data_IF_485808148234
#
_entry.id   IF_485808148234
#
_cell.length_a   1.000
_cell.length_b   1.000
_cell.length_c   1.000
_cell.angle_alpha   90.00
_cell.angle_beta   90.00
_cell.angle_gamma   90.00
#
_symmetry.space_group_name_H-M   'P 1'
#
loop_
_entity.id
_entity.type
_entity.pdbx_description
1 polymer ?
#
# COMPACT_ATOMS: atom_id res chain seq x y z
N UNK A 1 -9.10 -2.43 48.82
CA UNK A 1 -9.30 -1.99 47.63
C UNK A 1 -7.53 -1.18 46.68
N UNK A 2 -6.97 -0.65 47.88
CA UNK A 2 -5.72 0.49 47.57
C UNK A 2 -5.24 -0.90 46.94
N UNK A 3 -4.26 -1.72 46.87
CA UNK A 3 -3.42 -2.64 46.38
C UNK A 3 -3.95 -3.00 44.74
N UNK A 4 -5.03 -3.48 44.86
CA UNK A 4 -5.51 -3.86 43.72
C UNK A 4 -5.29 -2.89 42.24
N UNK A 5 -5.55 -1.38 42.49
CA UNK A 5 -5.32 -0.12 41.92
C UNK A 5 -4.16 0.25 41.37
N UNK A 6 -2.79 -0.22 42.43
CA UNK A 6 -1.71 0.69 42.53
C UNK A 6 -0.86 -0.83 41.54
N UNK A 7 -1.12 -1.98 41.61
CA UNK A 7 -0.91 -3.07 40.65
C UNK A 7 -1.20 -2.52 38.84
N UNK A 8 -2.68 -2.19 38.81
CA UNK A 8 -2.86 -2.36 37.60
C UNK A 8 -2.88 -0.86 37.23
N UNK A 9 -2.39 0.09 37.69
CA UNK A 9 -1.98 1.13 36.90
C UNK A 9 0.05 1.63 36.68
N UNK A 10 0.62 0.70 37.89
CA UNK A 10 1.76 -0.20 37.11
C UNK A 10 2.39 -1.18 36.12
N UNK A 11 0.99 -1.83 36.14
CA UNK A 11 1.35 -2.56 34.63
C UNK A 11 0.70 -2.07 33.41
N UNK A 12 -0.34 -0.57 33.45
CA UNK A 12 -0.42 0.22 32.30
C UNK A 12 0.90 1.18 32.21
N UNK A 13 1.79 1.63 33.00
CA UNK A 13 2.77 2.39 32.64
C UNK A 13 3.70 1.47 32.12
N UNK A 14 4.01 0.12 32.69
CA UNK A 14 5.10 -0.47 32.21
C UNK A 14 4.91 -0.99 30.60
N UNK A 15 3.74 -0.83 30.08
CA UNK A 15 3.27 -1.52 29.57
C UNK A 15 3.20 0.13 27.82
N UNK A 16 2.83 0.92 28.74
CA UNK A 16 3.47 2.56 27.81
C UNK A 16 4.16 2.52 27.68
N UNK A 17 5.68 2.63 28.55
CA UNK A 17 7.07 2.74 28.58
C UNK A 17 7.13 1.59 27.85
N UNK A 18 7.27 0.11 27.71
CA UNK A 18 7.20 -0.64 26.61
C UNK A 18 7.33 -0.43 24.90
N UNK A 19 6.27 0.30 25.20
CA UNK A 19 5.91 0.39 23.59
C UNK A 19 6.41 2.13 23.18
N UNK A 20 6.67 2.56 23.92
CA UNK A 20 7.43 4.13 23.70
C UNK A 20 8.72 3.64 22.82
N UNK A 21 9.19 2.67 24.24
CA UNK A 21 10.82 2.20 24.14
C UNK A 21 11.00 1.79 22.19
N UNK A 22 9.93 0.72 21.65
CA UNK A 22 10.31 -0.13 20.53
C UNK A 22 9.60 1.02 19.39
N UNK A 23 8.87 1.99 19.42
CA UNK A 23 8.65 2.52 18.42
C UNK A 23 9.86 3.59 18.03
N UNK A 24 10.23 4.26 19.32
CA UNK A 24 11.65 4.59 18.75
C UNK A 24 12.80 3.85 18.60
N UNK A 25 13.12 2.94 18.98
CA UNK A 25 13.95 1.81 18.48
C UNK A 25 13.71 1.76 16.92
N UNK A 26 12.64 1.69 16.27
CA UNK A 26 12.07 0.64 15.52
C UNK A 26 12.89 2.10 14.18
N UNK A 27 12.38 3.56 14.60
CA UNK A 27 12.45 4.57 13.84
C UNK A 27 14.02 5.13 13.58
N UNK A 28 14.83 4.42 14.67
CA UNK A 28 16.19 4.66 14.60
C UNK A 28 17.00 3.72 13.67
N UNK A 29 16.32 2.21 13.79
CA UNK A 29 17.18 1.33 12.77
C UNK A 29 16.44 1.53 11.26
N UNK A 30 15.33 1.73 11.07
CA UNK A 30 14.81 2.44 10.00
C UNK A 30 15.72 3.84 9.56
N UNK A 31 16.20 4.65 10.07
CA UNK A 31 17.24 5.95 9.67
C UNK A 31 18.37 5.06 9.40
N UNK A 32 18.61 4.70 10.44
CA UNK A 32 20.77 3.90 10.47
C UNK A 32 20.25 2.92 8.89
N UNK A 33 19.28 1.79 9.00
CA UNK A 33 18.88 1.14 7.41
C UNK A 33 19.48 2.30 6.24
N UNK A 34 18.57 3.43 5.99
CA UNK A 34 18.44 4.09 5.05
C UNK A 34 19.93 4.55 4.76
N UNK A 35 20.37 5.30 5.41
CA UNK A 35 21.57 6.23 5.59
C UNK A 35 22.65 5.12 5.34
N UNK A 36 22.75 3.81 5.68
CA UNK A 36 23.91 2.91 5.83
C UNK A 36 23.62 2.68 4.34
N UNK A 37 22.46 2.84 3.65
CA UNK A 37 21.92 2.20 2.24
C UNK A 37 23.09 3.36 1.25
N UNK A 38 22.31 4.68 1.44
CA UNK A 38 23.15 5.58 1.41
C UNK A 38 24.60 6.28 1.18
N UNK A 39 25.11 5.74 1.93
CA UNK A 39 26.63 5.71 2.10
C UNK A 39 27.33 4.95 1.48
N UNK A 40 26.72 3.50 0.98
CA UNK A 40 27.43 2.13 0.41
C UNK A 40 26.87 2.47 -1.02
N UNK A 41 26.51 3.59 -1.69
CA UNK A 41 25.82 3.38 -2.99
C UNK A 41 26.99 4.11 -3.76
N UNK A 42 27.13 3.75 -5.14
CA UNK A 42 28.14 4.56 -6.33
C UNK A 42 27.79 5.90 -6.55
N UNK A 43 28.03 6.63 -7.12
CA UNK A 43 27.62 7.82 -7.94
C UNK A 43 26.64 7.44 -8.77
N UNK A 44 26.28 6.54 -9.33
CA UNK A 44 25.18 6.05 -10.63
C UNK A 44 23.76 5.71 -9.92
N UNK A 45 24.00 5.18 -8.78
CA UNK A 45 23.25 4.68 -8.13
C UNK A 45 22.41 5.83 -7.25
N UNK A 46 23.29 6.59 -6.82
CA UNK A 46 22.86 7.87 -5.78
C UNK A 46 21.67 8.76 -7.04
N UNK A 47 22.53 8.87 -7.94
CA UNK A 47 22.12 9.61 -9.51
C UNK A 47 20.43 9.17 -9.98
N UNK A 48 20.33 7.70 -9.62
CA UNK A 48 19.42 7.08 -10.17
C UNK A 48 18.18 6.60 -9.19
N UNK A 49 18.66 6.70 -7.57
CA UNK A 49 17.80 6.65 -6.52
C UNK A 49 17.90 7.45 -5.99
N UNK A 50 18.40 9.04 -5.36
CA UNK A 50 17.99 9.79 -4.38
C UNK A 50 17.51 10.91 -4.93
N UNK A 51 16.63 11.63 -4.13
CA UNK A 51 15.69 12.66 -4.65
C UNK A 51 15.82 13.62 -3.97
N UNK A 52 15.06 14.99 -4.22
CA UNK A 52 14.89 16.02 -3.12
C UNK A 52 13.58 15.34 -2.60
N UNK A 53 12.78 15.67 -0.88
CA UNK A 53 11.59 15.22 -0.42
C UNK A 53 10.62 15.93 -1.38
N UNK A 54 10.55 16.98 -1.93
CA UNK A 54 9.68 17.87 -2.82
C UNK A 54 10.02 17.12 -4.11
N UNK A 55 10.53 16.44 -4.61
CA UNK A 55 10.35 15.76 -6.10
C UNK A 55 8.85 15.21 -6.24
N UNK A 56 8.85 15.44 -7.56
CA UNK A 56 7.64 15.29 -8.25
C UNK A 56 7.68 13.95 -8.33
N UNK A 57 8.66 13.17 -8.55
CA UNK A 57 9.11 12.13 -8.93
C UNK A 57 8.34 10.79 -7.61
N UNK A 58 8.48 11.37 -6.73
CA UNK A 58 7.64 10.69 -5.66
C UNK A 58 5.91 9.87 -5.65
N UNK A 59 5.24 10.68 -6.92
CA UNK A 59 3.68 10.28 -6.27
C UNK A 59 4.14 9.27 -8.51
N UNK A 60 5.34 9.51 -8.41
CA UNK A 60 5.37 8.68 -10.03
C UNK A 60 5.65 7.43 -9.77
N UNK A 61 4.75 6.55 -9.31
CA UNK A 61 5.19 5.24 -9.00
C UNK A 61 3.74 4.53 -10.09
N UNK A 62 4.17 2.82 -10.27
CA UNK A 62 3.42 2.27 -11.29
C UNK A 62 3.42 1.11 -11.07
N UNK A 63 2.10 -0.08 -11.00
CA UNK A 63 2.29 -1.33 -11.19
C UNK A 63 2.66 -1.90 -12.35
N UNK A 64 2.93 -1.01 -13.67
CA UNK A 64 3.20 -1.64 -14.74
C UNK A 64 4.44 -2.10 -15.07
N UNK A 65 4.49 -3.11 -15.67
CA UNK A 65 6.16 -3.19 -16.41
C UNK A 65 6.76 -1.99 -16.47
N UNK A 66 7.93 -2.32 -16.54
CA UNK A 66 8.91 -0.65 -16.42
C UNK A 66 8.98 -0.15 -17.72
N UNK A 67 8.70 -0.92 -18.95
CA UNK A 67 8.82 -0.36 -20.39
C UNK A 67 7.86 0.34 -20.57
N UNK A 68 6.30 -0.11 -20.40
CA UNK A 68 4.79 0.98 -20.32
C UNK A 68 4.66 1.98 -19.62
N UNK A 69 5.28 2.03 -18.24
CA UNK A 69 5.29 2.97 -17.02
C UNK A 69 6.90 3.16 -16.63
N UNK A 70 7.48 4.01 -17.25
CA UNK A 70 8.98 3.91 -16.27
C UNK A 70 8.55 4.96 -15.11
N UNK A 71 9.37 4.60 -14.07
CA UNK A 71 9.36 5.20 -12.25
C UNK A 71 11.29 5.36 -12.57
N UNK A 72 11.48 6.41 -11.42
CA UNK A 72 12.57 6.81 -11.02
C UNK A 72 12.97 5.64 -10.04
N UNK A 73 14.32 5.16 -9.57
CA UNK A 73 14.44 4.64 -8.80
C UNK A 73 15.90 3.78 -8.93
N UNK A 74 16.58 3.25 -8.63
CA UNK A 74 17.70 2.31 -8.72
C UNK A 74 17.12 0.94 -8.41
N UNK A 75 17.38 -0.31 -10.07
CA UNK A 75 16.85 -1.55 -9.93
C UNK A 75 17.42 -2.39 -8.46
N UNK A 76 16.82 -3.28 -8.05
CA UNK A 76 16.69 -4.02 -7.34
C UNK A 76 18.39 -4.67 -7.71
N UNK A 77 18.55 -5.34 -8.97
CA UNK A 77 19.38 -6.15 -9.91
C UNK A 77 20.65 -5.01 -9.95
N UNK A 78 20.96 -3.80 -9.89
CA UNK A 78 21.63 -2.47 -9.91
C UNK A 78 22.71 -2.45 -8.75
N UNK A 79 21.40 -3.28 -7.39
CA UNK A 79 22.30 -3.08 -5.92
C UNK A 79 23.20 -4.32 -5.76
N UNK A 80 24.57 -4.27 -4.78
CA UNK A 80 25.15 -5.46 -4.35
C UNK A 80 23.78 -5.99 -2.99
N UNK A 81 24.64 -7.51 -2.65
CA UNK A 81 24.02 -8.50 -1.76
C UNK A 81 23.53 -7.48 -0.80
N UNK A 82 24.58 -6.89 -0.02
CA UNK A 82 24.56 -5.95 0.94
C UNK A 82 23.65 -4.64 1.10
N UNK A 83 23.56 -4.09 -0.15
CA UNK A 83 23.12 -3.29 -0.51
C UNK A 83 21.38 -3.73 -0.49
N UNK A 84 21.04 -5.00 -1.22
CA UNK A 84 19.89 -5.22 -1.14
C UNK A 84 19.37 -6.02 0.16
N UNK A 85 20.16 -6.25 0.96
CA UNK A 85 19.72 -6.61 1.99
C UNK A 85 19.46 -5.47 3.18
N UNK A 86 20.09 -3.86 2.59
CA UNK A 86 19.90 -2.66 3.38
C UNK A 86 17.98 -2.32 3.15
N UNK A 87 17.69 -2.63 1.51
CA UNK A 87 16.41 -2.23 1.39
C UNK A 87 15.63 -3.11 2.06
N UNK A 88 15.77 -4.62 1.95
CA UNK A 88 15.20 -5.70 3.15
C UNK A 88 14.66 -5.25 3.99
N UNK A 89 15.68 -4.62 4.63
CA UNK A 89 15.70 -4.47 6.36
C UNK A 89 14.80 -2.76 6.36
N UNK A 90 14.66 -1.80 5.72
CA UNK A 90 13.86 -0.76 5.44
C UNK A 90 12.66 -1.19 5.60
N UNK A 91 12.33 -2.24 4.55
CA UNK A 91 11.16 -2.81 4.32
C UNK A 91 10.45 -3.42 5.84
N UNK A 92 11.51 -3.95 6.14
CA UNK A 92 11.06 -4.60 7.50
C UNK A 92 10.95 -4.00 8.41
N UNK A 93 11.50 -2.78 8.74
CA UNK A 93 10.97 -1.69 9.59
C UNK A 93 10.19 -0.35 9.56
N UNK A 94 9.74 -0.74 8.22
CA UNK A 94 8.53 -0.16 8.18
C UNK A 94 7.30 -1.05 7.72
N UNK A 95 7.09 -2.15 7.95
CA UNK A 95 6.17 -2.81 7.41
C UNK A 95 5.59 -4.03 8.68
N UNK A 96 4.61 -4.33 8.83
CA UNK A 96 4.15 -5.72 9.47
C UNK A 96 5.04 -7.02 9.04
N UNK A 97 4.95 -7.84 10.13
CA UNK A 97 5.50 -8.94 9.37
C UNK A 97 4.68 -9.73 8.41
N UNK A 98 3.52 -9.05 8.33
CA UNK A 98 2.32 -9.45 7.36
C UNK A 98 2.70 -8.83 5.85
N UNK A 99 2.43 -7.24 6.26
CA UNK A 99 3.08 -6.46 5.40
C UNK A 99 4.52 -6.42 4.31
N UNK A 100 5.14 -6.64 5.20
CA UNK A 100 6.80 -7.51 4.50
C UNK A 100 6.79 -8.67 3.81
N UNK A 101 5.94 -9.97 4.16
CA UNK A 101 6.01 -11.36 4.22
C UNK A 101 4.91 -11.12 2.58
N UNK A 102 3.73 -9.89 2.35
CA UNK A 102 3.03 -10.13 1.70
C UNK A 102 4.07 -9.28 0.05
N UNK A 103 4.47 -8.26 0.54
CA UNK A 103 5.80 -7.68 -0.15
C UNK A 103 6.59 -8.44 -0.94
N UNK A 104 7.57 -8.72 -0.13
CA UNK A 104 8.56 -10.44 -0.76
C UNK A 104 7.93 -11.02 -1.56
N UNK A 105 6.80 -11.72 -0.83
CA UNK A 105 6.44 -12.92 -1.28
C UNK A 105 5.66 -12.14 -3.10
N UNK A 106 5.24 -11.25 -3.36
CA UNK A 106 5.13 -10.64 -4.70
C UNK A 106 6.14 -10.40 -5.80
N UNK A 107 7.36 -9.93 -4.99
CA UNK A 107 8.58 -9.42 -5.79
C UNK A 107 9.15 -11.01 -6.08
N UNK A 108 9.03 -12.04 -5.48
CA UNK A 108 9.30 -13.39 -5.81
C UNK A 108 8.60 -13.88 -6.72
N UNK A 109 6.85 -14.00 -6.71
CA UNK A 109 6.26 -14.55 -7.67
C UNK A 109 6.87 -13.70 -8.94
N UNK A 110 6.94 -12.46 -9.28
CA UNK A 110 7.57 -12.38 -10.08
C UNK A 110 8.13 -12.71 -11.07
N UNK A 111 9.42 -13.61 -10.49
CA UNK A 111 10.31 -14.61 -11.07
C UNK A 111 9.75 -15.69 -11.40
N UNK A 112 8.89 -16.20 -10.79
CA UNK A 112 8.10 -17.43 -11.27
C UNK A 112 7.29 -17.03 -12.72
N UNK A 113 6.51 -15.87 -12.79
CA UNK A 113 5.87 -15.54 -13.41
C UNK A 113 6.56 -15.34 -14.80
N UNK A 114 8.12 -14.87 -14.83
CA UNK A 114 9.00 -14.90 -15.78
C UNK A 114 9.17 -16.41 -16.30
N UNK A 115 9.47 -17.33 -15.55
CA UNK A 115 9.56 -18.40 -15.47
C UNK A 115 7.86 -19.45 -16.72
N UNK A 116 7.64 -18.84 -16.18
CA UNK A 116 5.52 -19.39 -16.97
C UNK A 116 5.26 -18.37 -17.94
N UNK A 117 5.69 -17.11 -18.24
CA UNK A 117 5.44 -16.77 -19.60
C UNK A 117 6.62 -17.09 -20.40
N UNK A 118 7.95 -17.40 -20.09
CA UNK A 118 8.95 -17.45 -20.64
C UNK A 118 8.80 -19.00 -21.64
N UNK A 119 8.47 -19.84 -20.66
CA UNK A 119 7.70 -21.61 -21.09
C UNK A 119 5.66 -21.38 -22.33
N UNK A 120 5.39 -20.05 -21.79
CA UNK A 120 4.26 -19.48 -23.03
C UNK A 120 5.30 -19.23 -24.40
N UNK A 121 6.05 -18.57 -24.15
CA UNK A 121 6.68 -18.08 -25.36
C UNK A 121 7.13 -19.24 -26.17
N UNK A 122 7.89 -19.98 -25.59
CA UNK A 122 8.24 -21.46 -26.47
C UNK A 122 7.64 -21.61 -26.89
N UNK A 123 6.00 -22.21 -27.31
CA UNK A 123 5.03 -22.82 -27.46
C UNK A 123 4.46 -21.94 -28.74
N UNK A 124 4.75 -20.87 -29.16
CA UNK A 124 4.48 -20.29 -30.26
C UNK A 124 2.99 -19.44 -30.13
N UNK A 125 2.82 -19.38 -29.22
CA UNK A 125 1.23 -18.61 -29.36
C UNK A 125 1.42 -16.94 -29.63
N UNK A 126 1.10 -16.45 -30.23
CA UNK A 126 0.75 -14.86 -30.23
C UNK A 126 2.04 -14.28 -30.69
N UNK A 127 2.00 -12.63 -30.73
CA UNK A 127 3.14 -12.58 -30.63
C UNK A 127 4.37 -12.32 -29.95
N UNK A 128 5.47 -13.09 -30.57
CA UNK A 128 5.97 -13.78 -29.69
C UNK A 128 7.71 -12.33 -29.65
N UNK A 129 7.38 -11.15 -29.94
CA UNK A 129 8.25 -9.78 -29.98
C UNK A 129 7.32 -9.12 -29.01
N UNK A 130 6.39 -8.70 -28.48
CA UNK A 130 6.26 -8.51 -27.71
C UNK A 130 5.98 -9.48 -26.47
N UNK A 131 5.13 -10.54 -26.38
CA UNK A 131 5.28 -10.92 -25.00
C UNK A 131 6.93 -11.15 -24.92
N UNK A 132 7.80 -10.97 -25.19
CA UNK A 132 10.17 -11.18 -24.94
C UNK A 132 9.81 -9.70 -24.19
N UNK A 133 8.92 -8.52 -24.57
CA UNK A 133 9.32 -7.24 -23.56
C UNK A 133 8.52 -7.81 -22.33
N UNK A 134 7.47 -8.37 -21.82
CA UNK A 134 7.02 -8.76 -21.14
C UNK A 134 7.80 -9.61 -20.05
N UNK A 135 8.66 -10.79 -20.40
CA UNK A 135 9.14 -11.24 -20.03
C UNK A 135 10.43 -10.75 -19.07
N UNK A 136 11.19 -9.84 -20.26
CA UNK A 136 12.41 -9.48 -19.90
C UNK A 136 12.18 -7.83 -18.98
N UNK A 137 10.85 -7.57 -18.56
CA UNK A 137 10.32 -6.78 -17.61
C UNK A 137 10.36 -7.56 -16.74
N UNK A 138 9.69 -9.00 -16.05
CA UNK A 138 9.91 -9.44 -15.33
C UNK A 138 10.82 -9.71 -14.09
N UNK A 139 10.77 -9.94 -12.87
CA UNK A 139 11.73 -10.92 -11.97
C UNK A 139 12.18 -9.52 -10.71
N UNK A 140 12.35 -10.34 -9.41
CA UNK A 140 12.78 -9.44 -8.70
C UNK A 140 13.85 -8.53 -8.74
N UNK A 141 14.69 -8.63 -9.86
CA UNK A 141 15.74 -7.66 -10.13
C UNK A 141 15.16 -6.34 -10.30
N UNK A 142 13.96 -6.33 -10.95
CA UNK A 142 13.41 -5.42 -11.90
C UNK A 142 13.12 -3.88 -11.03
N UNK A 143 12.88 -4.59 -9.85
CA UNK A 143 12.15 -3.38 -8.66
C UNK A 143 12.61 -2.33 -8.60
N UNK A 144 12.19 -1.40 -8.49
CA UNK A 144 13.04 0.30 -8.37
C UNK A 144 13.13 0.47 -6.86
N UNK A 145 14.19 0.98 -6.62
CA UNK A 145 13.89 1.94 -5.09
C UNK A 145 14.24 2.87 -5.24
N UNK A 146 13.77 4.25 -4.58
CA UNK A 146 14.20 5.62 -4.53
C UNK A 146 14.28 5.83 -3.12
N UNK A 147 14.96 7.15 -2.96
CA UNK A 147 14.88 7.58 -1.63
C UNK A 147 14.31 8.90 -1.60
N UNK A 148 13.06 10.03 -1.26
CA UNK A 148 13.38 10.88 -1.00
C UNK A 148 13.38 11.69 0.47
N UNK A 149 14.25 12.70 -0.10
CA UNK A 149 15.08 13.67 1.39
C UNK A 149 16.06 12.79 2.04
N UNK A 150 16.60 13.34 2.98
CA UNK A 150 17.46 12.75 3.96
C UNK A 150 17.33 12.05 5.18
N UNK A 151 17.42 10.57 4.97
CA UNK A 151 16.73 10.22 6.50
C UNK A 151 17.09 10.89 7.87
N UNK A 152 17.98 11.42 8.16
CA UNK A 152 18.66 11.65 8.84
C UNK A 152 17.70 13.66 9.36
N UNK A 153 16.62 14.24 8.56
CA UNK A 153 16.25 15.17 8.49
C UNK A 153 14.38 14.48 8.94
N UNK A 154 13.70 15.46 9.70
CA UNK A 154 12.43 15.42 9.79
C UNK A 154 11.41 14.24 9.12
N UNK A 155 11.53 15.17 7.65
CA UNK A 155 11.00 14.75 6.67
C UNK A 155 11.33 13.77 5.86
N UNK A 156 11.30 12.70 5.12
CA UNK A 156 12.20 11.91 4.48
C UNK A 156 10.39 10.81 3.51
N UNK A 157 11.71 10.27 2.67
CA UNK A 157 10.49 8.82 2.57
C UNK A 157 11.14 8.10 1.41
N UNK A 158 10.64 6.76 0.70
CA UNK A 158 11.38 5.90 0.10
C UNK A 158 10.12 5.21 -0.59
N UNK A 159 10.20 4.69 -1.68
CA UNK A 159 9.40 4.08 -2.75
C UNK A 159 10.22 3.09 -3.11
N UNK A 160 9.46 1.72 -2.94
CA UNK A 160 9.60 0.11 -3.78
C UNK A 160 8.73 0.13 -4.99
N UNK A 161 8.74 0.19 -6.22
CA UNK A 161 7.50 -0.03 -7.21
C UNK A 161 8.33 -0.76 -8.18
N UNK A 162 7.42 -1.74 -8.56
CA UNK A 162 7.81 -2.65 -9.94
C UNK A 162 6.30 -3.08 -10.51
N UNK A 163 6.67 -4.48 -11.08
CA UNK A 163 5.36 -5.16 -11.40
C UNK A 163 4.50 -6.03 -10.17
N UNK A 164 3.61 -5.28 -9.94
CA UNK A 164 2.29 -5.56 -9.04
C UNK A 164 2.75 -4.97 -7.50
N UNK A 165 3.45 -3.97 -7.29
CA UNK A 165 4.06 -4.04 -6.18
C UNK A 165 4.15 -2.42 -6.36
N UNK A 166 3.65 -1.41 -5.59
CA UNK A 166 4.22 -0.02 -5.37
C UNK A 166 4.14 0.12 -3.62
N UNK A 167 4.71 0.51 -2.96
CA UNK A 167 5.35 0.90 -1.38
C UNK A 167 5.35 2.45 -1.75
N UNK A 168 4.88 3.35 -1.10
CA UNK A 168 5.16 4.54 -0.76
C UNK A 168 4.88 5.13 -0.01
N UNK A 169 6.03 5.64 0.93
CA UNK A 169 6.27 5.34 2.24
C UNK A 169 6.81 6.79 2.86
N UNK A 170 6.19 7.57 3.72
CA UNK A 170 6.52 8.91 4.11
C UNK A 170 6.52 9.00 5.69
N UNK A 171 8.14 9.62 6.08
CA UNK A 171 8.68 9.76 7.45
C UNK A 171 8.40 11.46 7.83
N UNK A 172 7.35 11.77 8.62
CA UNK A 172 7.54 13.06 9.11
C UNK A 172 7.57 13.02 10.83
N UNK A 173 8.79 13.52 11.51
CA UNK A 173 8.85 13.67 12.82
C UNK A 173 8.42 12.03 13.76
N UNK A 174 9.24 10.90 12.66
CA UNK A 174 9.19 10.01 13.97
C UNK A 174 7.78 9.17 13.35
N UNK A 175 7.09 9.64 12.66
CA UNK A 175 5.18 9.05 12.10
C UNK A 175 5.59 8.57 10.57
N UNK A 176 5.02 7.56 10.47
CA UNK A 176 4.95 6.88 9.27
C UNK A 176 3.85 6.39 8.99
N UNK A 177 3.42 7.33 7.55
CA UNK A 177 2.68 7.10 6.34
C UNK A 177 2.95 5.98 5.26
N UNK A 178 1.82 4.86 5.41
CA UNK A 178 2.30 4.13 3.96
C UNK A 178 1.17 4.05 3.56
N UNK A 179 0.94 5.10 2.64
CA UNK A 179 -0.10 5.06 1.68
C UNK A 179 0.48 6.36 0.59
N UNK A 180 -0.22 5.96 -0.93
CA UNK A 180 -0.66 5.00 -1.31
C UNK A 180 0.18 3.65 -1.40
N UNK A 181 -0.66 2.70 -1.43
CA UNK A 181 0.46 0.97 -1.37
C UNK A 181 -0.67 0.38 -2.28
N UNK A 182 -0.30 -0.14 -3.34
CA UNK A 182 -0.21 -1.04 -4.18
C UNK A 182 0.04 -2.38 -4.00
N UNK A 183 -0.84 -3.37 -4.35
CA UNK A 183 -0.24 -4.69 -4.20
C UNK A 183 -1.16 -5.97 -5.34
N UNK A 184 -0.41 -6.27 -6.46
CA UNK A 184 -1.27 -7.47 -7.34
C UNK A 184 0.04 -8.67 -6.94
N UNK A 185 -1.20 -9.47 -8.07
CA UNK A 185 -0.34 -10.98 -8.27
C UNK A 185 -1.18 -11.36 -9.39
N UNK A 186 -0.18 -12.42 -9.72
CA UNK A 186 -0.14 -12.70 -11.41
C UNK A 186 0.82 -14.32 -10.96
N UNK A 187 0.43 -15.18 -11.13
CA UNK A 187 -0.43 -16.01 -10.76
C UNK A 187 -1.11 -15.66 -9.47
N UNK A 188 -3.06 -15.53 -9.46
CA UNK A 188 -3.08 -15.12 -7.79
C UNK A 188 -2.93 -16.33 -7.43
N UNK A 189 -2.61 -17.68 -7.71
CA UNK A 189 -2.47 -18.76 -7.23
C UNK A 189 -1.85 -19.58 -7.93
N UNK A 190 -0.36 -19.99 -7.68
CA UNK A 190 0.05 -20.99 -8.13
C UNK A 190 -0.42 -22.63 -7.64
N UNK A 191 -1.21 -22.35 -9.14
CA UNK A 191 -2.06 -24.26 -9.32
C UNK A 191 -1.08 -25.68 -9.07
N UNK A 192 0.18 -25.34 -9.58
CA UNK A 192 0.71 -26.55 -9.66
C UNK A 192 2.21 -26.34 -9.62
N UNK A 193 3.46 -27.61 -9.00
CA UNK A 193 4.61 -27.45 -8.98
C UNK A 193 5.07 -27.39 -7.27
N UNK A 194 6.41 -27.39 -7.07
CA UNK A 194 6.88 -27.09 -5.49
C UNK A 194 6.10 -26.03 -4.76
N UNK A 195 5.75 -24.94 -5.19
CA UNK A 195 4.59 -23.58 -5.15
C UNK A 195 3.42 -23.69 -4.91
N UNK A 196 2.86 -24.83 -4.97
CA UNK A 196 1.12 -25.21 -5.55
C UNK A 196 0.32 -24.51 -4.23
N UNK A 197 -0.41 -23.52 -4.08
CA UNK A 197 -1.38 -23.54 -3.13
C UNK A 197 -0.40 -22.08 -2.86
N UNK A 198 0.25 -21.36 -3.32
CA UNK A 198 1.02 -20.09 -3.08
C UNK A 198 0.08 -18.54 -3.52
N UNK A 199 -0.62 -18.00 -2.76
CA UNK A 199 -1.53 -17.21 -2.58
C UNK A 199 -0.92 -15.86 -2.09
N UNK A 200 -0.75 -14.45 -2.62
CA UNK A 200 0.10 -13.72 -1.52
C UNK A 200 -1.13 -12.62 -1.06
N UNK A 201 -1.88 -12.70 -1.82
CA UNK A 201 -3.12 -11.65 -1.56
C UNK A 201 -4.54 -12.75 -1.13
N UNK A 202 -4.64 -13.79 -0.68
CA UNK A 202 -5.81 -14.50 -0.23
C UNK A 202 -6.70 -14.10 0.52
N UNK A 203 -6.16 -13.39 2.10
CA UNK A 203 -7.17 -13.15 2.57
C UNK A 203 -8.02 -11.69 1.92
N UNK A 204 -7.19 -11.09 0.92
CA UNK A 204 -8.06 -10.05 0.51
C UNK A 204 -9.14 -10.18 -0.53
N UNK A 205 -9.28 -11.48 -1.25
CA UNK A 205 -9.74 -12.30 -2.08
C UNK A 205 -11.05 -12.84 -0.70
N UNK A 206 -10.63 -13.44 -0.13
CA UNK A 206 -11.53 -14.79 0.60
C UNK A 206 -12.28 -13.70 1.80
N UNK A 207 -12.09 -12.68 2.49
CA UNK A 207 -12.67 -11.53 3.29
C UNK A 207 -13.29 -11.27 2.63
N UNK A 208 -12.72 -10.26 1.63
CA UNK A 208 -14.20 -9.56 0.56
C UNK A 208 -15.24 -10.45 0.22
N UNK A 209 -14.97 -11.36 -0.70
CA UNK A 209 -15.98 -12.38 -0.92
C UNK A 209 -17.22 -13.10 0.26
N UNK A 210 -16.09 -12.96 1.17
CA UNK A 210 -17.05 -13.22 2.48
C UNK A 210 -17.75 -12.35 2.86
N UNK A 211 -17.33 -11.15 3.25
CA UNK A 211 -18.10 -10.25 3.67
C UNK A 211 -19.64 -10.08 2.25
N UNK A 212 -18.98 -9.55 1.59
CA UNK A 212 -20.30 -9.30 0.20
C UNK A 212 -21.31 -10.83 0.10
N UNK A 213 -21.22 -12.18 0.80
CA UNK A 213 -22.02 -13.38 1.40
C UNK A 213 -22.49 -13.22 2.34
N UNK A 214 -22.46 -12.06 3.04
CA UNK A 214 -22.97 -11.57 4.30
C UNK A 214 -24.44 -10.73 3.59
N UNK A 215 -24.47 -10.19 2.82
CA UNK A 215 -25.11 -8.87 2.21
C UNK A 215 -26.67 -9.80 1.68
N UNK A 216 -27.62 -9.25 2.17
CA UNK A 216 -29.07 -9.52 1.75
C UNK A 216 -28.74 -8.86 0.42
N UNK A 217 -29.86 -9.78 -0.20
CA UNK A 217 -30.30 -9.12 -1.57
C UNK A 217 -30.20 -7.54 -2.18
N UNK A 218 -31.50 -6.45 -1.06
CA UNK A 218 -31.22 -5.30 -1.27
C UNK A 218 -30.24 -4.63 -0.73
N UNK A 219 -29.25 -4.92 -0.23
CA UNK A 219 -27.98 -4.53 0.11
C UNK A 219 -26.85 -4.40 -0.47
N UNK A 220 -27.02 -6.08 -1.56
CA UNK A 220 -26.04 -6.14 -2.38
C UNK A 220 -26.02 -5.56 -4.20
N UNK A 221 -28.13 -5.30 -4.17
CA UNK A 221 -28.69 -4.44 -4.91
C UNK A 221 -27.61 -3.23 -5.10
N UNK A 222 -27.61 -2.20 -3.32
CA UNK A 222 -27.19 -0.85 -3.15
C UNK A 222 -25.60 -1.01 -3.27
N UNK A 223 -24.82 -1.68 -3.39
CA UNK A 223 -23.83 -2.34 -3.45
C UNK A 223 -22.74 -1.92 -4.87
N UNK A 224 -24.36 -2.42 -5.84
CA UNK A 224 -23.79 -2.39 -7.06
C UNK A 224 -24.12 -1.31 -8.06
N UNK A 225 -23.59 0.30 -7.51
CA UNK A 225 -23.84 1.01 -8.10
C UNK A 225 -22.16 1.47 -9.65
N UNK A 226 -21.81 0.83 -10.16
CA UNK A 226 -21.53 0.54 -11.36
C UNK A 226 -22.21 -0.11 -13.07
N UNK A 227 -22.28 -0.05 -14.08
CA UNK A 227 -22.66 -0.45 -14.59
C UNK A 227 -22.33 -1.54 -15.72
N UNK A 228 -20.55 -2.06 -15.53
CA UNK A 228 -19.95 -3.10 -15.28
C UNK A 228 -19.20 -2.72 -14.42
N UNK A 229 -17.99 -3.98 -14.46
CA UNK A 229 -17.17 -4.61 -13.78
C UNK A 229 -15.74 -3.73 -14.14
N UNK A 230 -14.97 -3.06 -13.47
CA UNK A 230 -14.12 -1.95 -14.06
C UNK A 230 -13.21 -2.76 -14.33
N UNK A 231 -11.86 -3.22 -15.17
CA UNK A 231 -10.90 -3.25 -16.03
C UNK A 231 -10.40 -3.49 -14.87
N UNK A 232 -9.26 -2.09 -14.54
CA UNK A 232 -8.74 -2.29 -12.95
C UNK A 232 -9.13 -1.58 -12.34
N UNK A 233 -8.09 -1.00 -11.03
CA UNK A 233 -9.10 -0.36 -9.96
C UNK A 233 -8.81 1.25 -10.65
N UNK A 234 -9.73 2.38 -9.82
CA UNK A 234 -9.56 3.91 -10.34
C UNK A 234 -8.54 4.40 -9.95
N UNK A 235 -8.27 3.90 -8.22
CA UNK A 235 -7.45 5.33 -8.17
C UNK A 235 -5.77 4.44 -8.10
N UNK A 236 -5.57 4.14 -9.07
CA UNK A 236 -4.33 3.77 -9.06
C UNK A 236 -3.07 4.52 -10.03
N UNK A 237 -2.15 4.28 -10.93
CA UNK A 237 -1.47 5.04 -10.76
C UNK A 237 -1.76 6.30 -11.48
N UNK A 238 -1.17 7.62 -10.67
CA UNK A 238 -1.58 8.75 -11.35
C UNK A 238 -3.29 9.58 -11.95
N UNK A 239 -4.07 8.15 -10.83
CA UNK A 239 -5.49 8.79 -10.58
C UNK A 239 -5.86 8.71 -9.45
N UNK A 240 -5.12 9.44 -8.80
CA UNK A 240 -5.67 9.97 -7.16
C UNK A 240 -6.84 10.84 -7.87
N UNK A 241 -7.94 10.81 -6.63
CA UNK A 241 -9.39 11.55 -6.43
C UNK A 241 -10.48 11.49 -7.51
N UNK A 242 -10.48 10.37 -8.65
CA UNK A 242 -11.26 9.85 -9.38
C UNK A 242 -12.08 9.18 -8.79
N UNK A 243 -12.38 8.98 -7.29
CA UNK A 243 -13.07 8.66 -6.99
C UNK A 243 -13.91 9.60 -5.83
N UNK A 244 -13.85 10.84 -6.10
CA UNK A 244 -14.03 12.13 -5.28
C UNK A 244 -15.42 11.75 -4.49
N UNK A 245 -16.67 11.18 -4.96
CA UNK A 245 -18.04 11.06 -4.17
C UNK A 245 -17.91 9.60 -3.74
N UNK A 246 -18.88 9.15 -2.69
CA UNK A 246 -18.55 8.22 -1.85
C UNK A 246 -20.08 7.64 -2.10
N UNK A 247 -20.26 5.72 -2.87
CA UNK A 247 -20.90 5.81 -3.88
C UNK A 247 -21.42 4.23 -3.38
N UNK A 248 -22.11 3.75 -3.24
CA UNK A 248 -22.65 1.64 -2.74
C UNK A 248 -23.49 2.06 -1.38
N UNK A 249 -23.24 0.33 -0.92
CA UNK A 249 -24.22 0.52 0.28
C UNK A 249 -23.41 1.11 1.06
N UNK A 250 -23.83 2.08 2.09
CA UNK A 250 -23.82 2.67 3.34
C UNK A 250 -23.62 1.61 4.72
N UNK A 251 -22.40 1.82 5.30
CA UNK A 251 -22.00 0.89 6.46
C UNK A 251 -23.34 1.21 7.57
N UNK A 252 -23.63 2.25 7.20
CA UNK A 252 -24.69 2.61 8.29
C UNK A 252 -25.76 1.50 8.07
N UNK A 253 -26.40 0.65 7.22
CA UNK A 253 -27.30 0.30 6.64
C UNK A 253 -27.20 -1.08 7.29
N UNK A 254 -25.72 -1.43 7.59
CA UNK A 254 -25.18 -2.77 8.20
C UNK A 254 -25.57 -3.10 9.71
N UNK A 255 -25.65 -4.86 9.27
CA UNK A 255 -26.03 -4.93 11.03
C UNK A 255 -24.67 -5.12 11.77
N UNK A 256 -24.38 -5.18 13.12
CA UNK A 256 -23.58 -5.30 13.79
C UNK A 256 -22.32 -6.33 13.17
N UNK A 257 -23.09 -7.92 12.65
CA UNK A 257 -21.85 -8.64 12.44
C UNK A 257 -21.41 -8.54 10.90
N UNK A 258 -22.31 -7.92 10.10
CA UNK A 258 -21.84 -7.37 9.03
C UNK A 258 -20.53 -6.00 9.00
N UNK A 259 -20.72 -5.31 9.77
CA UNK A 259 -19.82 -4.36 10.01
C UNK A 259 -18.85 -4.70 10.84
N UNK A 260 -18.84 -5.74 11.77
CA UNK A 260 -17.31 -6.43 12.49
C UNK A 260 -16.90 -7.11 10.89
N UNK A 261 -17.55 -7.45 9.93
CA UNK A 261 -16.78 -8.01 9.28
C UNK A 261 -16.16 -7.02 7.88
N UNK A 262 -17.23 -5.99 7.84
CA UNK A 262 -16.18 -4.98 7.33
C UNK A 262 -15.06 -4.00 7.87
N UNK A 263 -14.96 -4.00 9.52
CA UNK A 263 -13.90 -3.85 10.02
C UNK A 263 -12.85 -4.70 9.74
N UNK A 264 -13.21 -6.14 9.72
CA UNK A 264 -12.33 -7.43 9.78
C UNK A 264 -11.45 -7.46 8.18
N UNK A 265 -11.90 -6.55 7.10
CA UNK A 265 -11.42 -6.16 5.80
C UNK A 265 -10.44 -5.44 5.64
N UNK A 266 -11.21 -4.18 6.17
CA UNK A 266 -10.70 -3.06 6.65
C UNK A 266 -9.27 -3.36 7.10
N UNK A 267 -9.00 -3.57 8.43
CA UNK A 267 -8.16 -4.39 9.49
C UNK A 267 -6.97 -4.92 8.72
N UNK A 268 -6.80 -5.82 7.69
CA UNK A 268 -6.49 -6.88 6.82
C UNK A 268 -5.65 -6.02 5.97
N UNK A 269 -6.29 -5.05 5.34
CA UNK A 269 -4.73 -4.20 4.41
C UNK A 269 -3.94 -3.00 5.10
N UNK A 270 -5.17 -2.61 6.06
CA UNK A 270 -4.21 -1.14 7.14
C UNK A 270 -3.31 -1.85 7.98
N UNK A 271 -3.24 -3.50 8.54
CA UNK A 271 -2.01 -3.70 9.13
C UNK A 271 -0.73 -4.44 8.68
N UNK A 272 -0.94 -4.03 7.22
CA UNK A 272 -0.25 -4.41 6.41
C UNK A 272 1.58 -2.80 6.90
N UNK A 273 0.88 -2.49 7.15
CA UNK A 273 1.73 -0.94 7.76
C UNK A 273 2.51 -1.65 9.20
N UNK A 274 3.58 -0.77 9.35
CA UNK A 274 4.20 -0.87 10.88
C UNK A 274 2.98 -0.96 12.10
N UNK A 275 3.41 -1.31 12.98
CA UNK A 275 2.00 -1.33 14.04
C UNK A 275 1.89 0.37 14.35
N UNK A 276 2.45 0.61 14.62
CA UNK A 276 2.02 2.34 15.42
C UNK A 276 1.39 3.03 14.13
N UNK A 277 2.05 3.05 12.26
CA UNK A 277 1.28 3.49 11.65
C UNK A 277 -0.11 3.12 11.26
N UNK A 278 -0.37 1.35 11.33
CA UNK A 278 -1.33 0.72 11.36
C UNK A 278 -2.65 1.41 12.65
N UNK A 279 -2.16 1.64 13.52
CA UNK A 279 -2.67 2.06 14.81
C UNK A 279 -3.29 3.40 14.21
N UNK A 280 -2.63 4.28 14.25
CA UNK A 280 -3.16 5.72 14.27
C UNK A 280 -4.01 5.69 12.82
N UNK A 281 -3.64 5.19 11.67
CA UNK A 281 -4.74 5.15 10.93
C UNK A 281 -5.96 4.33 11.02
N UNK A 282 -5.94 3.13 11.64
CA UNK A 282 -7.29 2.75 12.23
C UNK A 282 -8.17 3.77 13.18
N UNK A 283 -7.35 4.42 14.33
CA UNK A 283 -8.16 5.30 15.21
C UNK A 283 -8.14 6.38 14.53
N UNK A 284 -7.68 6.61 13.22
CA UNK A 284 -8.05 8.28 12.11
C UNK A 284 -9.59 7.35 11.66
N UNK A 285 -9.70 6.31 11.32
CA UNK A 285 -10.70 5.75 10.46
C UNK A 285 -12.09 5.57 11.48
N UNK A 286 -11.83 5.74 12.68
CA UNK A 286 -12.76 4.96 13.59
C UNK A 286 -12.95 6.42 14.33
N UNK A 287 -12.34 7.51 14.50
CA UNK A 287 -12.67 8.60 14.56
C UNK A 287 -13.90 9.14 13.11
N UNK A 288 -13.09 9.24 12.16
CA UNK A 288 -13.82 9.71 11.10
C UNK A 288 -15.37 8.80 10.75
N UNK A 289 -15.28 7.31 11.50
CA UNK A 289 -16.87 6.79 12.15
C UNK A 289 -17.26 5.31 10.82
N UNK A 290 -16.73 4.17 11.71
CA UNK A 290 -17.17 3.38 11.21
C UNK A 290 -18.22 3.06 10.11
N UNK A 291 -19.08 3.90 10.88
CA UNK A 291 -20.43 3.38 9.94
C UNK A 291 -21.14 4.62 8.91
N UNK A 292 -19.68 5.61 8.38
CA UNK A 292 -19.64 6.19 7.06
C UNK A 292 -18.90 5.85 6.14
N UNK A 293 -18.55 4.25 6.25
CA UNK A 293 -18.08 3.81 4.97
C UNK A 293 -18.82 3.60 3.71
N UNK A 294 -18.71 3.38 2.81
CA UNK A 294 -19.36 3.03 2.09
C UNK A 294 -18.76 1.47 0.97
N UNK A 295 -19.63 0.77 0.80
CA UNK A 295 -19.10 -0.16 0.17
C UNK A 295 -19.49 -0.67 -1.44
N UNK A 296 -18.64 -0.87 -1.90
CA UNK A 296 -19.27 -1.28 -3.15
C UNK A 296 -18.82 -2.46 -3.58
N UNK A 297 -19.62 -3.56 -4.52
CA UNK A 297 -19.94 -4.75 -5.15
C UNK A 297 -19.78 -5.07 -6.67
N UNK A 298 -19.38 -5.49 -7.24
CA UNK A 298 -19.43 -5.42 -9.11
C UNK A 298 -19.14 -6.57 -9.01
N UNK A 299 -19.82 -7.69 -10.20
CA UNK A 299 -19.40 -9.02 -10.29
C UNK A 299 -20.03 -10.07 -9.86
N UNK A 300 -20.52 -11.12 -9.64
CA UNK A 300 -21.01 -12.67 -8.98
C UNK A 300 -19.90 -12.45 -7.69
N UNK A 301 -21.43 -12.79 -6.41
CA UNK A 301 -20.53 -13.22 -5.41
C UNK A 301 -20.13 -14.87 -5.42
N UNK A 302 -19.15 -14.78 -5.95
CA UNK A 302 -18.56 -16.39 -6.31
C UNK A 302 -17.01 -16.23 -6.15
N UNK A 303 -16.26 -17.10 -5.85
CA UNK A 303 -14.87 -17.62 -5.90
C UNK A 303 -14.36 -18.00 -7.45
N UNK A 304 -15.44 -18.33 -8.57
CA UNK A 304 -15.13 -19.23 -10.01
C UNK A 304 -15.25 -17.99 -10.57
N UNK A 305 -15.75 -16.30 -10.61
CA UNK A 305 -15.81 -15.51 -11.11
C UNK A 305 -15.31 -14.04 -10.93
N UNK A 306 -14.81 -13.62 -11.72
CA UNK A 306 -13.89 -12.08 -11.53
C UNK A 306 -15.25 -10.84 -11.19
N UNK A 307 -14.32 -10.71 -10.07
CA UNK A 307 -15.16 -9.47 -8.95
C UNK A 307 -14.60 -8.20 -8.60
N UNK A 308 -14.93 -6.86 -8.55
CA UNK A 308 -14.58 -5.91 -7.99
C UNK A 308 -15.25 -5.49 -6.54
N UNK A 309 -14.53 -5.02 -5.30
CA UNK A 309 -14.86 -4.33 -4.61
C UNK A 309 -14.19 -2.84 -3.96
N UNK A 310 -14.96 -2.25 -3.62
CA UNK A 310 -13.97 -0.69 -2.72
C UNK A 310 -14.62 -0.85 -1.55
N UNK A 311 -14.22 -0.22 -0.59
CA UNK A 311 -14.40 0.26 0.88
C UNK A 311 -13.89 1.95 0.20
N UNK A 312 -14.58 3.02 1.19
CA UNK A 312 -14.53 4.23 0.62
C UNK A 312 -14.86 4.69 1.93
N UNK A 313 -14.31 5.74 2.43
CA UNK A 313 -14.61 6.81 3.54
C UNK A 313 -13.51 7.96 3.65
N UNK A 314 -13.63 8.78 4.63
CA UNK A 314 -12.73 10.04 4.27
C UNK A 314 -11.25 9.46 4.58
N UNK A 315 -10.98 9.07 5.57
CA UNK A 315 -9.63 8.15 5.88
C UNK A 315 -9.22 6.99 5.72
N UNK A 316 -10.36 6.62 4.73
CA UNK A 316 -9.64 5.30 4.00
C UNK A 316 -10.62 4.91 2.50
N UNK A 317 -9.72 4.11 1.26
CA UNK A 317 -9.85 3.45 0.30
C UNK A 317 -9.22 2.31 0.11
N UNK A 318 -10.17 1.29 -0.58
CA UNK A 318 -9.56 0.10 -0.68
C UNK A 318 -10.54 -0.14 -1.39
N UNK A 319 -9.61 -0.69 -3.05
CA UNK A 319 -9.87 -1.10 -4.09
C UNK A 319 -9.34 -2.78 -4.12
N UNK A 320 -10.32 -3.16 -4.37
CA UNK A 320 -9.37 -4.70 -4.95
C UNK A 320 -10.19 -5.28 -6.74
N UNK A 321 -9.44 -5.52 -7.50
CA UNK A 321 -9.94 -6.15 -8.43
C UNK A 321 -9.87 -7.62 -8.62
N UNK A 322 -9.91 -8.89 -9.36
CA UNK A 322 -10.14 -9.81 -9.67
C UNK A 322 -10.25 -9.55 -10.87
N UNK A 323 -9.49 -9.27 -12.01
CA UNK A 323 -9.33 -8.70 -12.96
C UNK A 323 -9.71 -10.10 -14.27
N UNK A 324 -9.26 -11.33 -13.45
CA UNK A 324 -9.76 -12.85 -14.28
C UNK A 324 -8.88 -13.89 -13.00
N UNK A 325 -9.73 -15.44 -13.16
CA UNK A 325 -9.61 -15.84 -12.03
C UNK A 325 -7.71 -15.93 -11.45
N UNK A 326 -7.12 -15.61 -12.54
CA UNK A 326 -5.97 -15.87 -11.84
C UNK A 326 -4.46 -14.39 -12.14
N UNK A 327 -5.26 -13.08 -11.97
CA UNK A 327 -4.77 -12.25 -11.65
C UNK A 327 -5.75 -11.07 -11.10
N UNK A 328 -5.17 -10.33 -9.66
CA UNK A 328 -5.99 -9.82 -9.21
C UNK A 328 -4.97 -8.15 -8.39
N UNK A 329 -5.35 -7.02 -8.46
CA UNK A 329 -4.81 -6.29 -8.07
C UNK A 329 -5.92 -5.42 -6.76
N UNK A 330 -5.06 -4.57 -5.84
CA UNK A 330 -5.68 -3.93 -4.27
C UNK A 330 -4.45 -2.77 -4.72
N UNK A 331 -5.69 -1.33 -4.69
CA UNK A 331 -4.88 -0.07 -3.99
C UNK A 331 -5.35 0.18 -2.37
N UNK A 332 -4.39 0.55 -1.44
CA UNK A 332 -4.82 0.94 -0.48
C UNK A 332 -4.61 2.46 -0.65
N UNK A 333 -5.56 3.33 -0.03
CA UNK A 333 -5.15 4.62 0.55
C UNK A 333 -5.78 5.24 1.44
N UNK A 334 -5.42 6.55 1.86
CA UNK A 334 -6.37 7.23 3.19
C UNK A 334 -5.75 8.64 2.39
N UNK A 335 -7.23 8.76 1.85
CA UNK A 335 -7.31 10.16 0.86
C UNK A 335 -7.31 11.16 1.52
N UNK A 336 -7.10 11.49 3.17
CA UNK A 336 -6.51 12.57 3.32
C UNK A 336 -5.20 12.69 3.56
N UNK A 337 -4.56 11.83 3.93
CA UNK A 337 -2.94 11.79 4.26
C UNK A 337 -2.42 10.82 3.07
N UNK A 338 -2.57 10.88 2.13
CA UNK A 338 -1.81 9.85 1.14
C UNK A 338 -0.22 10.85 1.14
N UNK A 339 0.93 10.07 0.91
CA UNK A 339 2.25 10.56 1.02
C UNK A 339 2.80 11.76 2.56
N UNK A 340 1.78 11.11 3.18
CA UNK A 340 1.70 11.90 5.07
C UNK A 340 2.08 13.62 4.66
N UNK A 341 -0.09 13.88 3.40
CA UNK A 341 0.12 15.09 3.14
C UNK A 341 -0.75 16.14 4.31
N UNK A 342 -1.74 15.70 4.95
CA UNK A 342 -2.06 15.85 6.51
C UNK A 342 -1.51 16.57 7.51
N UNK A 343 -0.14 15.29 7.32
CA UNK A 343 0.72 15.87 8.69
C UNK A 343 1.41 16.98 7.96
N UNK A 344 2.58 16.84 7.26
CA UNK A 344 3.11 17.96 6.67
C UNK A 344 2.30 19.00 6.26
N UNK A 345 0.59 19.29 6.13
CA UNK A 345 0.29 20.26 6.08
C UNK A 345 -0.19 21.44 7.69
N UNK A 346 -0.43 20.53 8.10
CA UNK A 346 -0.73 20.60 9.13
C UNK A 346 1.32 21.30 10.32
N UNK A 347 1.98 20.87 9.87
CA UNK A 347 3.64 21.40 10.16
C UNK A 347 3.50 22.76 9.73
N UNK A 348 3.53 22.75 8.41
CA UNK A 348 3.19 24.27 7.73
C UNK A 348 2.77 24.99 8.47
N UNK A 349 1.23 24.50 8.51
CA UNK A 349 0.41 25.55 9.45
C UNK A 349 0.98 26.19 10.53
N UNK A 350 1.53 24.97 11.50
CA UNK A 350 1.26 25.58 13.17
C UNK A 350 3.00 25.76 13.61
N UNK A 351 3.89 25.86 12.53
CA UNK A 351 5.57 26.40 12.71
C UNK A 351 6.09 26.98 11.89
N UNK A 352 5.42 26.93 10.53
CA UNK A 352 5.56 28.12 9.20
C UNK A 352 4.31 29.03 8.65
N UNK A 353 3.82 29.58 9.65
CA UNK A 353 2.59 30.07 9.36
C UNK A 353 2.56 31.29 8.35
N UNK A 354 3.97 32.28 8.52
CA UNK A 354 3.95 33.02 7.80
C UNK A 354 4.54 32.13 6.04
N UNK A 355 4.86 31.05 5.93
CA UNK A 355 5.00 30.29 4.37
C UNK A 355 3.61 30.15 3.89
N UNK A 356 2.72 30.09 4.20
CA UNK A 356 1.37 29.60 3.93
C UNK A 356 0.91 30.64 3.35
N UNK A 357 0.86 31.70 4.09
CA UNK A 357 0.52 33.84 3.49
C UNK A 357 1.09 33.74 2.20
N UNK A 358 2.53 33.65 2.07
CA UNK A 358 3.27 33.49 0.46
C UNK A 358 2.37 32.88 0.14
N UNK A 359 2.16 31.52 0.15
CA UNK A 359 1.69 30.39 -0.76
C UNK A 359 0.04 30.88 -1.24
N UNK A 360 -0.39 30.89 -0.41
CA UNK A 360 -1.82 31.88 -0.43
C UNK A 360 -1.68 33.10 -1.95
N UNK A 361 -0.71 33.89 -1.25
CA UNK A 361 -0.56 35.08 -2.36
C UNK A 361 -0.04 34.73 -3.57
N UNK A 362 0.48 33.21 -4.02
CA UNK A 362 1.10 32.65 -5.64
C UNK A 362 0.01 31.85 -5.72
N UNK A 363 -1.50 31.76 -5.40
CA UNK A 363 -2.22 30.84 -5.98
C UNK A 363 -1.96 29.56 -6.01
N UNK A 364 -1.29 28.86 -4.86
CA UNK A 364 -0.55 27.78 -4.80
C UNK A 364 -1.71 26.44 -3.79
N UNK A 365 -2.57 27.40 -3.29
CA UNK A 365 -3.90 26.34 -2.63
C UNK A 365 -4.85 26.83 -3.02
N UNK A 366 -6.08 26.45 -3.17
CA UNK A 366 -7.51 27.53 -3.48
C UNK A 366 -7.97 27.53 -2.40
N UNK A 367 -8.92 28.86 -2.13
CA UNK A 367 -8.91 30.03 -0.80
C UNK A 367 -10.72 28.55 -1.29
N UNK A 368 -10.74 28.56 -0.21
CA UNK A 368 -12.51 28.24 0.11
C UNK A 368 -13.16 28.67 -0.23
#
# INVERSE_FOLDING_TARGET
MTKVLIVKVMFATLLLFGQLSKSFADDIALTEAASQLIESMSLKQKDAGLFGFKDKGRANWSNLPPFLAPTEGVELSKLSDMQRGLVFRILQTTLSSQGYHKSSQIIWLDDLLKEIETKTIVTGVGNVQMARLFVDSRGSGKYKFAIFGNPNHRDWGWRLSGHHLALNITVSGGRVAVSPTFWGSNPRVVESGPYSGFAPLAKEHDLGLAFAKTLTNKQLEAARVLSERPIDVFEGPGQRGKLAQFAGLSSADLSLEQLSALQQLTREVVECGHRDAAVEHLDAIAAAGWRKLWFVWQGPVSADAPFYYRVHGERILIEYNLQDLNHHHAVVRDPANDYGEDWLGAHLTEQHPSSLEVRQSFGLFPVD
#
